data_IF_624236530038
#
_entry.id   IF_624236530038
#
_cell.length_a   1.000
_cell.length_b   1.000
_cell.length_c   1.000
_cell.angle_alpha   90.00
_cell.angle_beta   90.00
_cell.angle_gamma   90.00
#
_symmetry.space_group_name_H-M   'P 1'
#
loop_
_entity.id
_entity.type
_entity.pdbx_description
1 polymer ?
#
# COMPACT_ATOMS: atom_id res chain seq x y z
N UNK A 1 -49.84 -7.33 -0.41
CA UNK A 1 -47.87 -7.33 -0.21
C UNK A 1 -47.12 -8.32 -0.59
N UNK A 2 -46.48 -8.35 -1.73
CA UNK A 2 -46.29 -9.38 -2.61
C UNK A 2 -45.00 -10.26 -2.52
N UNK A 3 -44.99 -11.53 -2.22
CA UNK A 3 -44.41 -12.22 -1.27
C UNK A 3 -42.58 -12.07 -1.75
N UNK A 4 -42.43 -11.92 -3.10
CA UNK A 4 -40.85 -11.85 -3.15
C UNK A 4 -40.32 -10.96 -2.29
N UNK A 5 -40.80 -9.97 -2.21
CA UNK A 5 -40.35 -8.61 -1.30
C UNK A 5 -40.14 -9.05 0.30
N UNK A 6 -41.15 -9.59 0.89
CA UNK A 6 -40.85 -9.97 2.28
C UNK A 6 -39.65 -10.82 2.32
N UNK A 7 -39.49 -11.72 1.72
CA UNK A 7 -38.03 -12.65 1.79
C UNK A 7 -36.86 -12.35 1.67
N UNK A 8 -36.42 -10.95 0.75
CA UNK A 8 -35.47 -10.02 0.65
C UNK A 8 -35.31 -9.33 2.07
N UNK A 9 -36.67 -8.86 2.61
CA UNK A 9 -36.67 -8.06 3.57
C UNK A 9 -35.83 -8.88 4.80
N UNK A 10 -36.34 -10.43 4.55
CA UNK A 10 -36.07 -11.32 6.01
C UNK A 10 -34.15 -11.59 5.51
N UNK A 11 -34.40 -11.99 4.26
CA UNK A 11 -32.75 -12.75 4.01
C UNK A 11 -31.71 -11.60 4.52
N UNK A 12 -32.04 -10.47 4.46
CA UNK A 12 -31.18 -8.80 4.41
C UNK A 12 -31.22 -8.69 5.96
N UNK A 13 -32.14 -9.07 6.74
CA UNK A 13 -32.03 -8.73 8.27
C UNK A 13 -31.34 -10.21 8.50
N UNK A 14 -31.17 -11.51 8.39
CA UNK A 14 -30.18 -12.44 8.51
C UNK A 14 -28.79 -12.06 8.06
N UNK A 15 -28.75 -11.62 7.18
CA UNK A 15 -27.52 -11.17 6.62
C UNK A 15 -26.89 -10.41 7.72
N UNK A 16 -27.76 -9.30 8.16
CA UNK A 16 -26.55 -8.34 8.64
C UNK A 16 -26.69 -8.78 10.11
N UNK A 17 -27.39 -9.64 10.31
CA UNK A 17 -27.40 -10.33 11.76
C UNK A 17 -25.91 -11.71 12.07
N UNK A 18 -25.97 -11.86 11.08
CA UNK A 18 -24.83 -12.85 10.35
C UNK A 18 -23.42 -12.10 10.79
N UNK A 19 -23.38 -10.92 9.88
CA UNK A 19 -22.14 -10.30 9.59
C UNK A 19 -21.61 -9.38 11.34
N UNK A 20 -22.91 -9.34 12.03
CA UNK A 20 -22.95 -8.42 13.44
C UNK A 20 -22.13 -9.73 14.36
N UNK A 21 -22.91 -10.88 13.88
CA UNK A 21 -22.08 -11.85 15.01
C UNK A 21 -20.68 -12.14 14.53
N UNK A 22 -20.53 -12.23 13.41
CA UNK A 22 -19.29 -12.19 12.57
C UNK A 22 -18.08 -11.47 13.40
N UNK A 23 -18.46 -10.08 13.33
CA UNK A 23 -17.73 -9.39 13.46
C UNK A 23 -17.28 -9.02 14.46
N UNK A 24 -17.80 -9.13 15.71
CA UNK A 24 -18.25 -9.70 17.46
C UNK A 24 -16.85 -10.47 17.28
N UNK A 25 -17.32 -11.50 16.82
CA UNK A 25 -16.68 -13.10 17.11
C UNK A 25 -15.32 -12.31 16.58
N UNK A 26 -15.02 -11.72 15.35
CA UNK A 26 -13.28 -11.66 14.87
C UNK A 26 -12.82 -10.33 15.93
N UNK A 27 -13.39 -9.74 16.96
CA UNK A 27 -13.06 -8.61 17.62
C UNK A 27 -12.17 -9.17 19.08
N UNK A 28 -13.34 -10.36 19.66
CA UNK A 28 -12.97 -10.97 20.79
C UNK A 28 -12.06 -12.58 20.56
N UNK A 29 -11.81 -12.65 19.30
CA UNK A 29 -10.53 -13.86 18.94
C UNK A 29 -9.30 -13.11 19.29
N UNK A 30 -8.08 -13.66 20.22
CA UNK A 30 -6.95 -12.77 20.18
C UNK A 30 -6.35 -12.99 18.34
N UNK A 31 -6.06 -11.43 18.24
CA UNK A 31 -5.36 -11.62 16.99
C UNK A 31 -3.99 -12.63 17.02
N UNK A 32 -3.27 -13.81 17.52
CA UNK A 32 -2.28 -14.40 17.64
C UNK A 32 -2.99 -15.68 16.91
N UNK A 33 -4.79 -15.88 17.38
CA UNK A 33 -4.84 -17.10 16.26
C UNK A 33 -5.65 -16.36 14.60
N UNK A 34 -5.85 -15.19 14.42
CA UNK A 34 -5.89 -14.65 13.13
C UNK A 34 -4.53 -14.77 12.57
N UNK A 35 -4.61 -16.09 11.41
CA UNK A 35 -3.52 -16.21 10.39
C UNK A 35 -2.80 -14.65 9.31
N UNK A 36 -1.98 -14.35 10.20
CA UNK A 36 -0.93 -13.32 9.73
C UNK A 36 -0.50 -13.93 8.62
N UNK A 37 -0.80 -13.29 7.16
CA UNK A 37 0.06 -13.70 5.89
C UNK A 37 1.16 -13.03 6.00
N UNK A 38 2.14 -14.16 5.52
CA UNK A 38 3.67 -13.96 5.92
C UNK A 38 3.83 -13.17 4.48
N UNK A 39 4.87 -12.50 4.48
CA UNK A 39 5.59 -11.89 2.95
C UNK A 39 7.03 -12.03 2.96
N UNK A 40 7.55 -13.09 3.29
CA UNK A 40 8.57 -13.63 3.35
C UNK A 40 8.53 -14.24 1.35
N UNK A 41 9.55 -13.87 1.28
CA UNK A 41 9.68 -14.39 -0.48
C UNK A 41 8.95 -13.37 -1.46
N UNK A 42 7.76 -12.68 -0.61
CA UNK A 42 7.22 -11.96 -1.82
C UNK A 42 8.04 -10.66 -2.10
N UNK A 43 7.63 -10.24 -3.47
CA UNK A 43 8.27 -9.13 -4.27
C UNK A 43 7.13 -7.54 -3.80
N UNK A 44 7.58 -6.66 -2.86
CA UNK A 44 6.65 -5.49 -2.65
C UNK A 44 7.07 -4.44 -3.20
N UNK A 45 6.78 -3.46 -4.29
CA UNK A 45 6.92 -2.41 -4.34
C UNK A 45 6.34 -1.27 -3.91
N UNK A 46 7.18 -0.58 -3.25
CA UNK A 46 6.95 0.76 -2.49
C UNK A 46 7.03 1.81 -2.95
N UNK A 47 6.05 2.78 -3.45
CA UNK A 47 6.37 4.10 -3.65
C UNK A 47 6.69 5.32 -2.01
N UNK A 48 7.40 6.45 -3.17
CA UNK A 48 7.91 7.17 -1.75
C UNK A 48 8.56 6.63 -0.59
N UNK A 49 9.08 5.68 -1.10
CA UNK A 49 9.99 4.75 -0.60
C UNK A 49 11.63 5.85 0.13
N UNK A 50 11.69 6.82 -0.48
CA UNK A 50 12.89 7.56 0.20
C UNK A 50 12.87 8.41 1.38
N UNK A 51 11.65 8.35 2.11
CA UNK A 51 11.74 9.03 3.18
C UNK A 51 10.35 8.59 3.78
N UNK A 52 10.53 9.11 5.32
CA UNK A 52 9.02 9.11 6.08
C UNK A 52 8.77 7.48 6.21
N UNK A 53 7.55 7.59 6.36
CA UNK A 53 6.40 6.19 6.36
C UNK A 53 7.15 5.08 5.16
N UNK A 54 7.42 5.87 4.12
CA UNK A 54 7.45 4.58 3.08
C UNK A 54 8.71 4.11 3.26
N UNK A 55 10.02 4.94 4.00
CA UNK A 55 11.39 4.40 4.41
C UNK A 55 10.57 3.43 5.26
N UNK A 56 10.28 3.84 6.65
CA UNK A 56 9.91 2.53 7.61
C UNK A 56 9.14 1.70 6.95
N UNK A 57 8.60 1.41 5.92
CA UNK A 57 7.69 0.39 5.45
C UNK A 57 8.31 -0.55 4.76
N UNK A 58 9.51 -0.10 4.10
CA UNK A 58 10.57 -1.05 3.24
C UNK A 58 11.45 -1.57 3.90
N UNK A 59 11.89 -0.87 5.37
CA UNK A 59 12.36 -1.58 6.27
C UNK A 59 12.04 -2.63 6.82
N UNK A 60 10.39 -2.50 7.02
CA UNK A 60 10.00 -3.36 7.90
C UNK A 60 9.49 -4.55 6.92
N UNK A 61 9.21 -4.29 5.35
CA UNK A 61 9.23 -5.38 4.71
C UNK A 61 10.40 -6.35 4.89
N UNK A 62 11.38 -5.77 4.89
CA UNK A 62 12.72 -6.15 4.32
C UNK A 62 13.12 -7.18 5.80
N UNK A 63 12.83 -6.80 6.86
CA UNK A 63 13.26 -7.65 8.22
C UNK A 63 12.30 -8.81 8.24
N UNK A 64 11.06 -8.65 7.11
CA UNK A 64 10.35 -9.96 7.63
C UNK A 64 10.34 -10.84 5.94
N UNK A 65 11.72 -10.61 5.14
CA UNK A 65 12.14 -11.40 4.24
C UNK A 65 11.47 -10.97 2.92
N UNK A 66 11.44 -10.07 2.90
CA UNK A 66 10.59 -9.97 1.51
C UNK A 66 11.21 -8.71 0.74
N UNK A 67 11.06 -8.95 -0.57
CA UNK A 67 12.41 -8.33 -1.76
C UNK A 67 11.48 -6.77 -1.73
N UNK A 68 12.32 -5.96 -1.99
CA UNK A 68 12.17 -4.52 -2.11
C UNK A 68 12.64 -3.98 -3.46
N UNK A 69 11.42 -3.74 -3.87
CA UNK A 69 11.03 -2.44 -5.17
C UNK A 69 10.86 -1.04 -5.11
N UNK A 70 11.75 -0.31 -4.40
CA UNK A 70 11.84 1.22 -4.00
C UNK A 70 11.55 2.19 -5.45
N UNK A 71 10.52 2.79 -5.00
CA UNK A 71 10.09 4.10 -6.10
C UNK A 71 9.92 5.31 -5.44
N UNK A 72 10.99 6.80 -5.55
CA UNK A 72 10.83 7.36 -5.17
C UNK A 72 11.08 8.62 -6.36
N UNK A 73 10.63 10.24 -6.04
CA UNK A 73 11.27 10.85 -7.49
C UNK A 73 12.77 11.29 -6.70
N UNK A 74 13.11 10.62 -5.12
CA UNK A 74 14.30 11.85 -4.67
C UNK A 74 15.35 10.51 -4.91
N UNK A 75 16.15 10.69 -5.90
CA UNK A 75 17.55 9.45 -5.65
C UNK A 75 18.19 8.65 -4.77
N UNK A 76 18.61 10.11 -3.63
CA UNK A 76 19.51 10.02 -2.81
C UNK A 76 18.51 9.51 -1.63
N UNK A 77 17.48 10.03 -1.25
CA UNK A 77 16.84 9.19 0.29
C UNK A 77 16.49 7.84 -0.47
N UNK A 78 15.74 7.36 -1.68
CA UNK A 78 16.04 6.28 -1.61
C UNK A 78 16.95 5.36 -2.21
N UNK A 79 18.37 5.80 -2.49
CA UNK A 79 19.27 4.82 -2.53
C UNK A 79 19.86 4.58 -1.02
N UNK A 80 19.69 5.93 -0.26
CA UNK A 80 19.87 5.94 1.02
C UNK A 80 19.03 4.67 2.07
N UNK A 81 17.31 4.40 1.48
CA UNK A 81 16.84 3.46 2.17
C UNK A 81 17.22 1.77 1.82
N UNK A 82 17.70 1.88 0.26
CA UNK A 82 18.03 0.36 -0.33
C UNK A 82 19.31 -0.18 0.20
N UNK A 83 20.11 0.53 0.71
CA UNK A 83 21.52 0.71 1.43
C UNK A 83 21.50 0.44 2.65
N UNK A 84 20.23 0.88 3.49
CA UNK A 84 20.00 0.23 4.84
C UNK A 84 19.56 -1.25 5.20
N UNK A 85 18.39 -1.56 4.01
CA UNK A 85 17.98 -2.81 3.51
C UNK A 85 18.90 -3.46 3.00
N UNK A 86 19.57 -3.53 2.12
CA UNK A 86 20.98 -4.19 1.84
C UNK A 86 22.30 -5.06 2.87
N UNK A 87 22.71 -3.59 3.47
CA UNK A 87 23.00 -3.79 5.07
C UNK A 87 22.75 -4.58 5.87
N UNK A 88 21.06 -4.87 6.12
CA UNK A 88 20.55 -5.94 6.98
C UNK A 88 20.46 -7.49 6.68
N UNK A 89 20.93 -7.52 4.87
CA UNK A 89 20.95 -8.72 4.63
C UNK A 89 19.94 -8.87 3.91
N UNK A 90 19.01 -7.71 3.55
CA UNK A 90 17.91 -7.90 2.15
C UNK A 90 17.98 -7.41 0.85
N UNK A 91 17.13 -8.08 -0.04
CA UNK A 91 17.00 -7.23 -1.28
C UNK A 91 16.17 -6.17 -1.31
N UNK A 92 17.08 -5.04 -2.21
CA UNK A 92 16.27 -4.05 -2.47
C UNK A 92 16.63 -3.55 -4.35
N UNK A 93 15.65 -2.97 -4.75
CA UNK A 93 15.86 -2.69 -6.03
C UNK A 93 15.74 -0.91 -6.37
N UNK A 94 15.91 0.09 -6.71
CA UNK A 94 15.80 1.52 -7.26
C UNK A 94 15.64 1.77 -7.74
N UNK A 95 14.37 2.37 -8.53
CA UNK A 95 13.72 3.31 -9.58
C UNK A 95 13.23 4.68 -8.67
N UNK A 96 13.91 5.51 -9.81
CA UNK A 96 13.80 7.10 -9.27
C UNK A 96 12.49 7.02 -11.18
N UNK A 97 10.97 7.17 -10.21
CA UNK A 97 9.66 7.20 -10.42
C UNK A 97 8.61 8.82 -9.94
N UNK A 98 8.75 9.33 -10.89
CA UNK A 98 7.26 10.48 -10.30
C UNK A 98 6.20 10.15 -10.77
N UNK A 99 5.36 9.27 -9.74
CA UNK A 99 3.99 8.21 -9.60
C UNK A 99 2.80 9.78 -10.32
N UNK A 100 3.25 10.79 -10.29
CA UNK A 100 2.12 11.97 -10.83
C UNK A 100 2.11 11.91 -12.37
N UNK A 101 3.32 11.14 -13.19
CA UNK A 101 3.26 11.26 -14.46
C UNK A 101 3.29 9.75 -15.19
N UNK A 102 1.77 9.55 -15.62
CA UNK A 102 1.37 7.67 -15.95
C UNK A 102 2.21 7.14 -16.74
N UNK A 103 3.09 7.87 -17.75
CA UNK A 103 4.02 7.45 -19.16
C UNK A 103 5.11 7.04 -18.13
N UNK A 104 6.10 8.01 -17.20
CA UNK A 104 7.13 7.51 -16.51
C UNK A 104 6.54 6.05 -15.51
N UNK A 105 5.85 5.87 -14.85
CA UNK A 105 5.03 4.89 -14.04
C UNK A 105 4.82 3.59 -15.44
N UNK A 106 4.55 3.92 -16.54
CA UNK A 106 4.39 2.48 -17.15
C UNK A 106 5.77 1.74 -17.49
N UNK A 107 6.45 2.56 -18.13
CA UNK A 107 7.94 2.45 -18.61
C UNK A 107 8.61 2.19 -17.11
N UNK A 108 8.98 2.95 -16.08
CA UNK A 108 9.39 1.96 -15.04
C UNK A 108 8.94 0.56 -14.26
N UNK A 109 7.60 0.30 -14.55
CA UNK A 109 6.83 -1.08 -14.25
C UNK A 109 8.07 -2.10 -15.40
N UNK A 110 7.69 -1.83 -16.93
CA UNK A 110 8.28 -2.31 -17.31
C UNK A 110 9.27 -2.78 -17.40
N UNK A 111 10.54 -1.98 -16.57
CA UNK A 111 11.90 -1.93 -16.35
C UNK A 111 12.04 -3.16 -15.33
N UNK A 112 11.07 -2.88 -14.37
CA UNK A 112 11.12 -3.85 -13.17
C UNK A 112 10.63 -4.97 -13.27
N UNK A 113 9.76 -5.32 -14.08
CA UNK A 113 9.05 -6.64 -14.80
C UNK A 113 11.03 -7.09 -15.68
N UNK A 114 10.87 -6.58 -15.82
CA UNK A 114 12.45 -7.33 -16.89
C UNK A 114 13.29 -7.26 -16.19
N UNK A 115 13.88 -6.48 -15.21
CA UNK A 115 15.09 -6.43 -14.03
C UNK A 115 14.63 -7.46 -12.83
N UNK A 116 13.55 -7.51 -12.50
CA UNK A 116 13.17 -7.76 -11.06
C UNK A 116 12.33 -9.11 -11.13
N UNK A 117 11.50 -9.08 -12.21
CA UNK A 117 10.42 -10.25 -12.12
C UNK A 117 8.82 -9.71 -11.74
N UNK A 118 7.97 -11.02 -11.25
CA UNK A 118 6.83 -10.25 -10.53
C UNK A 118 6.91 -9.66 -9.85
N UNK A 119 6.05 -8.73 -9.26
CA UNK A 119 5.85 -8.27 -7.64
C UNK A 119 4.43 -8.55 -7.48
N UNK A 120 4.28 -8.50 -6.00
CA UNK A 120 3.19 -9.32 -5.18
C UNK A 120 2.58 -8.46 -4.66
N UNK A 121 3.13 -7.33 -4.05
CA UNK A 121 2.17 -6.49 -3.14
C UNK A 121 3.10 -4.92 -3.74
N UNK A 122 1.77 -4.02 -4.05
CA UNK A 122 2.50 -2.63 -4.39
C UNK A 122 1.56 -1.97 -3.00
N UNK A 123 2.72 -0.69 -2.70
CA UNK A 123 2.43 0.05 -1.76
C UNK A 123 2.05 1.36 -1.83
N UNK A 124 1.48 2.01 -2.16
CA UNK A 124 0.92 3.16 -2.93
C UNK A 124 0.90 3.64 -1.73
N UNK A 125 2.49 4.57 -1.22
CA UNK A 125 2.87 5.49 0.03
C UNK A 125 2.87 7.06 -0.48
N UNK A 126 3.52 6.83 -1.40
CA UNK A 126 3.77 8.40 -2.25
C UNK A 126 3.02 9.48 -2.10
N UNK A 127 2.81 10.47 -1.57
CA UNK A 127 2.02 11.36 -1.34
C UNK A 127 2.64 12.64 -0.74
N UNK A 128 1.91 13.94 -1.46
CA UNK A 128 2.27 15.21 -1.19
C UNK A 128 0.97 15.71 -0.38
N UNK A 129 1.96 17.10 0.81
CA UNK A 129 0.75 17.56 1.89
C UNK A 129 0.88 18.83 1.25
N UNK A 130 0.11 20.17 1.37
CA UNK A 130 0.46 21.32 1.07
C UNK A 130 0.04 22.01 2.56
N UNK A 131 0.90 22.07 3.14
CA UNK A 131 0.51 22.60 4.73
C UNK A 131 -0.53 24.02 4.90
N UNK A 132 -0.94 24.88 3.82
CA UNK A 132 -1.84 25.49 3.71
C UNK A 132 -3.32 25.19 3.76
N UNK A 133 -3.87 25.93 4.18
CA UNK A 133 -5.77 25.84 4.23
C UNK A 133 -6.24 25.50 2.85
N UNK A 134 -7.15 24.46 2.74
CA UNK A 134 -7.53 24.20 1.59
C UNK A 134 -7.97 25.67 0.22
N UNK A 135 -8.60 26.89 0.76
CA UNK A 135 -9.24 28.33 0.48
C UNK A 135 -8.04 28.82 0.44
N UNK A 136 -6.92 28.70 0.45
CA UNK A 136 -5.71 29.41 0.20
C UNK A 136 -4.45 28.89 -0.55
N UNK A 137 -4.75 28.00 -1.44
CA UNK A 137 -4.19 26.97 -1.83
C UNK A 137 -3.93 27.40 -3.24
N UNK A 138 -3.26 27.59 -4.47
CA UNK A 138 -2.88 27.42 -5.78
C UNK A 138 -3.48 26.26 -5.95
N UNK A 139 -4.34 26.79 -7.59
CA UNK A 139 -5.57 24.93 -8.04
C UNK A 139 -4.43 24.31 -8.39
N UNK A 140 -2.53 25.04 -9.29
CA UNK A 140 -1.84 23.76 -8.86
C UNK A 140 -1.39 23.22 -8.61
N UNK A 141 -1.52 22.93 -6.66
CA UNK A 141 -1.40 22.28 -6.20
C UNK A 141 -2.24 21.54 -5.65
N UNK A 142 -3.67 22.14 -5.60
CA UNK A 142 -4.82 21.02 -5.35
C UNK A 142 -4.76 20.19 -6.67
N UNK A 143 -4.48 20.49 -7.71
CA UNK A 143 -4.41 19.32 -9.04
C UNK A 143 -3.27 18.45 -8.32
N UNK A 144 -1.78 19.26 -8.35
CA UNK A 144 -0.61 17.84 -7.65
C UNK A 144 -1.24 17.28 -7.20
N UNK A 145 -1.61 17.45 -5.67
CA UNK A 145 -2.41 16.86 -4.53
C UNK A 145 -3.04 15.71 -4.90
N UNK A 146 -4.39 15.94 -6.04
CA UNK A 146 -5.12 14.93 -6.64
C UNK A 146 -4.14 13.92 -7.18
N UNK A 147 -3.75 14.68 -8.14
CA UNK A 147 -2.47 13.55 -9.10
C UNK A 147 -1.99 12.84 -8.57
N UNK A 148 -1.26 12.98 -7.30
CA UNK A 148 -0.11 12.01 -6.59
C UNK A 148 -0.74 11.51 -5.82
N UNK A 149 -2.02 12.18 -4.83
CA UNK A 149 -2.63 11.27 -3.36
C UNK A 149 -3.74 10.47 -4.15
N UNK A 150 -4.60 10.53 -5.16
CA UNK A 150 -5.49 9.63 -5.82
C UNK A 150 -5.11 8.51 -7.10
N UNK A 151 -4.78 9.81 -8.20
CA UNK A 151 -4.87 9.13 -9.34
C UNK A 151 -3.54 7.81 -9.39
N UNK A 152 -2.56 8.59 -9.19
CA UNK A 152 -1.10 7.77 -8.54
C UNK A 152 -2.01 5.85 -8.24
N UNK A 153 -2.59 5.77 -7.51
CA UNK A 153 -2.84 4.53 -6.84
C UNK A 153 -3.65 3.81 -8.30
N UNK A 154 -4.16 4.29 -9.36
CA UNK A 154 -4.28 3.94 -10.60
C UNK A 154 -3.32 3.39 -11.54
N UNK A 155 -2.72 4.31 -11.67
CA UNK A 155 -1.50 3.88 -12.79
C UNK A 155 -0.46 3.10 -12.56
N UNK A 156 -0.58 3.06 -10.61
CA UNK A 156 0.75 2.05 -10.39
C UNK A 156 0.17 0.57 -10.18
N UNK A 157 -1.69 0.47 -10.17
CA UNK A 157 -1.91 -0.87 -10.12
C UNK A 157 -2.02 -0.87 -11.43
N UNK A 158 -2.23 -0.29 -12.87
CA UNK A 158 -2.92 -0.79 -13.71
C UNK A 158 -1.58 -1.60 -14.80
N UNK A 159 -0.36 -1.62 -14.75
CA UNK A 159 0.76 -2.08 -14.88
C UNK A 159 1.04 -3.49 -13.97
N UNK A 160 0.73 -3.69 -13.10
CA UNK A 160 0.56 -4.66 -12.29
C UNK A 160 -0.34 -5.79 -12.43
N UNK A 161 -1.33 -5.27 -13.57
CA UNK A 161 -1.84 -6.66 -14.40
C UNK A 161 -2.31 -7.88 -13.25
N UNK A 162 -3.48 -7.98 -12.75
CA UNK A 162 -4.28 -9.28 -12.91
C UNK A 162 -3.70 -10.59 -12.27
N UNK A 163 -2.46 -10.88 -12.46
CA UNK A 163 -2.18 -11.64 -11.31
C UNK A 163 -1.07 -10.96 -9.90
N UNK A 164 -0.99 -9.94 -10.12
CA UNK A 164 -0.57 -9.16 -8.48
C UNK A 164 -1.70 -9.28 -7.81
N UNK A 165 -1.38 -9.91 -6.52
CA UNK A 165 -2.18 -9.68 -5.86
C UNK A 165 -2.28 -8.18 -4.90
N UNK A 166 -3.06 -7.56 -5.62
CA UNK A 166 -3.53 -5.96 -5.64
C UNK A 166 -5.15 -5.90 -5.33
N UNK A 167 -5.02 -6.05 -3.72
CA UNK A 167 -5.56 -5.92 -3.01
C UNK A 167 -5.85 -5.84 -1.38
N UNK A 168 -4.42 -4.71 -1.14
CA UNK A 168 -4.33 -4.40 0.47
C UNK A 168 -3.91 -3.16 0.29
N UNK A 169 -5.18 -2.30 0.63
CA UNK A 169 -5.12 -0.37 0.74
C UNK A 169 -4.36 -0.52 2.18
N UNK A 170 -3.11 0.18 1.82
CA UNK A 170 -2.27 0.99 3.27
C UNK A 170 -2.59 2.31 2.95
N UNK A 171 -4.44 2.96 3.04
CA UNK A 171 -4.16 4.38 3.41
C UNK A 171 -4.01 4.38 4.98
N UNK A 172 -2.78 5.82 5.23
CA UNK A 172 -2.78 6.00 6.36
C UNK A 172 -3.53 6.11 7.51
N UNK A 173 -3.13 5.06 8.59
CA UNK A 173 -3.96 5.07 9.32
C UNK A 173 -5.10 4.12 9.84
N UNK A 174 -5.14 2.77 9.77
CA UNK A 174 -6.26 1.84 10.62
C UNK A 174 -5.80 0.42 10.30
N UNK A 175 -4.88 0.27 10.20
CA UNK A 175 -4.92 -1.83 11.12
C UNK A 175 -3.86 -1.71 11.77
N UNK A 176 -4.40 -1.69 13.25
CA UNK A 176 -3.80 -1.63 14.44
C UNK A 176 -2.48 -3.08 14.30
N UNK A 177 -2.51 -4.15 13.53
CA UNK A 177 -2.06 -5.18 13.01
C UNK A 177 -0.72 -5.13 12.74
N UNK A 178 0.05 -3.71 12.22
CA UNK A 178 1.11 -4.01 11.81
C UNK A 178 2.42 -2.52 12.90
N UNK A 179 1.32 -2.09 13.39
CA UNK A 179 1.57 -1.04 14.50
C UNK A 179 2.52 -1.04 15.66
N UNK A 180 1.65 -2.19 16.33
CA UNK A 180 2.33 -2.78 17.37
C UNK A 180 3.34 -3.38 18.17
N UNK A 181 4.23 -3.39 17.20
CA UNK A 181 6.02 -3.68 17.25
C UNK A 181 6.70 -2.68 17.13
N UNK A 182 6.64 -1.85 17.03
CA UNK A 182 7.26 0.08 17.20
C UNK A 182 7.57 0.28 18.94
N UNK A 183 7.65 -0.82 19.33
CA UNK A 183 8.33 -0.47 20.62
C UNK A 183 9.19 -0.39 20.37
N UNK A 184 9.85 1.30 20.95
CA UNK A 184 11.67 2.25 21.09
C UNK A 184 11.62 1.00 21.94
N UNK A 185 12.79 0.41 21.88
CA UNK A 185 14.08 -0.37 23.09
C UNK A 185 15.47 0.53 22.46
#
# INVERSE_FOLDING_TARGET
MDGPAVWHIVYNLLLVVYYVIEGMVLKLVPRKYLHRKSVAGETVLVTGAGSGIGRLLSLRFAQRGARLVLWDIDRAGNEETARLIRDAGGKAWTYVCNVGDPKTVYETAARVRDEVGRVDIVVNNAGVVSGKRLMDLPDEMVARTFQINAMAHFWVSAPSGEESRAMRWWFGVTSPCLVSDARVH
#
